data_IF_713213885719
#
_entry.id   IF_713213885719
#
_cell.length_a   1.000
_cell.length_b   1.000
_cell.length_c   1.000
_cell.angle_alpha   90.00
_cell.angle_beta   90.00
_cell.angle_gamma   90.00
#
_symmetry.space_group_name_H-M   'P 1'
#
loop_
_entity.id
_entity.type
_entity.pdbx_description
1 polymer ?
#
# COMPACT_ATOMS: atom_id res chain seq x y z
N UNK A 1 -10.97 -22.24 2.25
CA UNK A 1 -10.54 -21.83 3.63
C UNK A 1 -9.10 -21.20 3.24
N UNK A 2 -8.19 -21.24 1.66
CA UNK A 2 -6.94 -19.96 1.49
C UNK A 2 -7.17 -18.75 1.95
N UNK A 3 -8.68 -17.94 1.69
CA UNK A 3 -8.79 -16.50 1.37
C UNK A 3 -8.68 -15.98 3.50
N UNK A 4 -8.51 -16.95 4.32
CA UNK A 4 -7.98 -15.95 5.55
C UNK A 4 -7.10 -15.97 6.22
N UNK A 5 -5.77 -16.66 5.33
CA UNK A 5 -4.51 -16.02 5.92
C UNK A 5 -4.25 -14.65 5.48
N UNK A 6 -4.42 -14.99 4.13
CA UNK A 6 -4.24 -13.00 3.79
C UNK A 6 -3.83 -11.87 4.25
N UNK A 7 -5.38 -12.09 4.92
CA UNK A 7 -5.76 -11.08 6.14
C UNK A 7 -4.54 -10.93 7.43
N UNK A 8 -4.27 -12.13 7.72
CA UNK A 8 -3.32 -11.84 8.77
C UNK A 8 -2.00 -11.28 8.52
N UNK A 9 -1.74 -10.91 7.82
CA UNK A 9 -0.41 -10.28 6.76
C UNK A 9 -0.38 -8.54 6.40
N UNK A 10 -1.58 -8.71 5.84
CA UNK A 10 -1.64 -6.87 5.66
C UNK A 10 -2.05 -6.46 6.88
N UNK A 11 -2.45 -7.00 7.76
CA UNK A 11 -2.58 -6.68 9.28
C UNK A 11 -0.80 -6.46 9.89
N UNK A 12 -0.04 -7.50 9.57
CA UNK A 12 0.82 -7.47 9.71
C UNK A 12 1.82 -6.28 9.46
N UNK A 13 2.11 -6.38 8.42
CA UNK A 13 2.42 -5.44 7.32
C UNK A 13 2.32 -3.65 8.34
N UNK A 14 0.48 -3.68 7.92
CA UNK A 14 0.42 -2.41 8.77
C UNK A 14 0.99 -2.20 10.03
N UNK A 15 0.93 -3.14 10.99
CA UNK A 15 1.30 -2.90 12.29
C UNK A 15 2.56 -2.76 11.96
N UNK A 16 3.25 -3.37 11.94
CA UNK A 16 5.12 -3.41 11.51
C UNK A 16 5.24 -1.49 11.00
N UNK A 17 4.87 -1.22 10.40
CA UNK A 17 4.79 0.30 9.57
C UNK A 17 4.40 1.22 10.69
N UNK A 18 3.53 0.69 11.14
CA UNK A 18 2.82 1.64 12.60
C UNK A 18 3.98 1.68 13.49
N UNK A 19 4.64 0.01 13.27
CA UNK A 19 5.91 0.36 15.00
C UNK A 19 7.19 1.10 14.49
N UNK A 20 7.40 1.00 13.05
CA UNK A 20 8.79 1.78 12.62
C UNK A 20 8.45 2.95 12.62
N UNK A 21 7.25 3.80 12.85
CA UNK A 21 6.57 5.04 12.93
C UNK A 21 7.43 5.96 14.10
N UNK A 22 8.73 5.40 14.08
CA UNK A 22 9.51 6.35 15.59
C UNK A 22 10.12 7.72 14.63
N UNK A 23 8.92 8.39 15.61
CA UNK A 23 9.42 10.07 15.64
C UNK A 23 10.93 10.03 15.42
N UNK A 24 11.62 10.27 14.34
CA UNK A 24 13.02 10.93 14.21
C UNK A 24 12.23 12.92 14.57
N UNK A 25 12.73 12.76 15.79
CA UNK A 25 12.61 14.70 16.09
C UNK A 25 13.61 15.30 15.44
N UNK A 26 13.28 16.11 14.55
CA UNK A 26 14.24 16.80 14.06
C UNK A 26 14.57 18.34 15.03
N UNK A 27 15.85 18.07 15.88
CA UNK A 27 16.15 19.04 16.53
C UNK A 27 16.49 20.21 15.78
N UNK A 28 15.34 21.30 15.89
CA UNK A 28 15.33 22.54 15.62
C UNK A 28 16.06 23.29 16.53
N UNK A 29 17.49 23.32 16.15
CA UNK A 29 18.06 24.81 17.04
C UNK A 29 17.21 25.97 16.87
N UNK A 30 16.22 26.41 18.41
CA UNK A 30 15.81 27.51 18.34
C UNK A 30 16.63 28.23 18.76
N UNK A 31 17.16 29.25 18.24
CA UNK A 31 17.10 30.86 18.62
C UNK A 31 16.08 31.56 19.89
N UNK A 32 16.66 31.49 21.57
CA UNK A 32 16.03 32.19 22.28
C UNK A 32 15.56 33.26 22.21
N UNK A 33 14.07 33.58 22.26
CA UNK A 33 13.78 34.51 22.60
C UNK A 33 12.79 34.90 24.23
N UNK A 34 13.38 35.18 25.01
CA UNK A 34 12.99 35.37 26.32
C UNK A 34 11.45 36.01 26.26
N UNK A 35 10.42 34.86 27.35
CA UNK A 35 9.10 35.68 27.39
C UNK A 35 9.01 34.86 28.75
N UNK A 36 8.79 36.34 29.89
CA UNK A 36 8.49 35.78 30.30
C UNK A 36 6.58 35.64 30.99
N UNK A 37 6.92 34.16 31.41
CA UNK A 37 5.22 34.09 31.46
C UNK A 37 5.55 33.65 33.48
N UNK A 38 4.27 34.29 34.15
CA UNK A 38 4.35 34.23 35.21
C UNK A 38 3.58 32.88 36.06
N UNK A 39 4.97 32.46 37.10
CA UNK A 39 4.54 31.03 37.62
C UNK A 39 3.52 31.50 38.64
N UNK A 40 2.15 30.60 37.74
CA UNK A 40 1.32 30.15 38.66
C UNK A 40 1.22 28.33 38.71
N UNK A 41 1.43 27.95 40.28
CA UNK A 41 1.48 26.98 40.85
C UNK A 41 0.50 25.78 40.35
N UNK A 42 0.04 25.46 39.38
CA UNK A 42 -0.68 24.48 39.48
C UNK A 42 -0.38 22.89 40.15
N UNK A 43 -0.51 22.78 41.13
CA UNK A 43 -0.57 21.42 41.97
C UNK A 43 -0.82 20.24 41.36
N UNK A 44 0.38 19.53 40.97
CA UNK A 44 -0.23 18.31 40.28
C UNK A 44 -0.82 16.83 41.47
N UNK A 45 -1.95 17.01 40.95
CA UNK A 45 -2.77 15.65 40.48
C UNK A 45 -2.30 14.44 40.05
N UNK A 46 -1.55 13.75 40.40
CA UNK A 46 -0.75 12.76 40.17
C UNK A 46 -1.79 11.55 39.39
N UNK A 47 -2.61 11.62 38.64
CA UNK A 47 -3.67 11.17 37.90
C UNK A 47 -2.64 10.79 36.79
N UNK A 48 -2.19 9.91 36.44
CA UNK A 48 -1.88 9.30 35.14
C UNK A 48 -2.89 8.80 34.56
N UNK A 49 -3.41 10.41 33.88
CA UNK A 49 -4.55 10.31 32.65
C UNK A 49 -3.33 9.94 31.52
N UNK A 50 -3.86 8.41 31.20
CA UNK A 50 -3.11 8.10 29.74
C UNK A 50 -4.21 9.19 29.11
N UNK A 51 -3.16 9.90 28.16
CA UNK A 51 -3.32 11.04 27.52
C UNK A 51 -3.76 10.08 26.29
N UNK A 52 -5.30 9.26 26.55
CA UNK A 52 -5.81 9.11 25.10
C UNK A 52 -5.58 9.96 23.97
N UNK A 53 -4.53 10.31 23.31
CA UNK A 53 -4.07 11.19 22.58
C UNK A 53 -4.45 10.72 21.29
N UNK A 54 -5.67 10.02 20.92
CA UNK A 54 -6.96 9.67 20.39
C UNK A 54 -8.06 10.28 20.94
N UNK A 55 -8.68 11.31 20.71
CA UNK A 55 -10.04 11.80 21.10
C UNK A 55 -10.48 10.04 20.87
N UNK A 56 -11.87 9.56 22.21
CA UNK A 56 -12.32 8.49 21.77
C UNK A 56 -13.60 8.83 20.35
N UNK A 57 -13.68 8.31 19.05
CA UNK A 57 -13.43 8.36 17.63
C UNK A 57 -14.93 9.69 17.86
N UNK A 58 -15.03 10.85 17.34
CA UNK A 58 -16.02 11.71 17.77
C UNK A 58 -17.46 11.49 16.78
N UNK A 59 -17.09 9.91 16.97
CA UNK A 59 -18.76 9.37 16.29
C UNK A 59 -18.74 7.95 17.10
N UNK A 60 -19.62 7.99 17.95
CA UNK A 60 -21.26 6.92 17.53
C UNK A 60 -21.14 6.86 16.44
N UNK A 61 -20.16 6.58 15.32
CA UNK A 61 -20.93 6.64 14.09
C UNK A 61 -21.65 5.06 13.95
N UNK A 62 -23.11 5.06 13.45
CA UNK A 62 -23.68 3.77 12.54
C UNK A 62 -22.84 3.02 12.45
N UNK A 63 -22.91 1.49 12.94
CA UNK A 63 -22.26 0.52 12.49
C UNK A 63 -22.89 0.27 11.15
N UNK A 64 -23.95 0.60 10.82
CA UNK A 64 -24.37 0.41 9.64
C UNK A 64 -24.76 1.51 8.62
N UNK A 65 -24.22 1.54 7.48
CA UNK A 65 -24.66 2.90 6.46
C UNK A 65 -25.28 2.24 5.12
N UNK A 66 -26.46 2.85 4.79
CA UNK A 66 -26.90 1.98 3.38
C UNK A 66 -26.28 3.61 2.24
N UNK A 67 -26.10 2.39 1.49
CA UNK A 67 -25.32 2.95 0.19
C UNK A 67 -26.66 3.44 -0.46
N UNK A 68 -27.44 2.38 -1.27
CA UNK A 68 -28.39 2.80 -1.58
C UNK A 68 -29.69 1.73 -1.26
N UNK A 69 -30.78 1.58 -2.33
CA UNK A 69 -32.04 0.26 -1.62
C UNK A 69 -31.41 -1.13 -2.03
N UNK A 70 -30.36 -1.63 -1.90
CA UNK A 70 -30.03 -2.98 -2.23
C UNK A 70 -28.59 -2.80 -1.81
N UNK A 71 -28.02 -2.47 -0.99
CA UNK A 71 -26.69 -2.27 -0.20
C UNK A 71 -26.61 -1.45 0.61
N UNK A 72 -25.73 -2.40 1.67
CA UNK A 72 -25.22 -1.45 3.04
C UNK A 72 -23.45 -1.93 3.64
N UNK A 73 -23.04 -0.57 4.08
CA UNK A 73 -21.80 -1.15 4.80
C UNK A 73 -21.92 -1.15 5.96
N UNK A 74 -21.64 -2.53 6.81
CA UNK A 74 -21.12 -2.58 7.84
C UNK A 74 -20.10 -2.33 8.08
N UNK A 75 -19.77 -1.56 9.33
CA UNK A 75 -18.50 -1.42 10.35
C UNK A 75 -18.01 -2.57 11.48
N UNK A 76 -17.61 -3.53 11.31
CA UNK A 76 -16.80 -4.58 12.17
C UNK A 76 -15.41 -4.29 12.10
N UNK A 77 -15.73 -3.73 14.26
CA UNK A 77 -14.48 -3.48 14.86
C UNK A 77 -13.98 -4.94 15.58
N UNK A 78 -12.91 -5.15 15.11
CA UNK A 78 -11.94 -6.45 15.45
C UNK A 78 -11.27 -5.73 16.49
N UNK A 79 -11.91 -5.99 17.78
CA UNK A 79 -10.81 -5.51 19.42
C UNK A 79 -9.46 -6.27 19.11
N UNK A 80 -8.33 -6.04 18.75
CA UNK A 80 -7.35 -6.97 19.37
C UNK A 80 -6.50 -6.28 20.40
N UNK A 81 -5.86 -6.66 20.66
CA UNK A 81 -4.66 -6.16 22.20
C UNK A 81 -4.39 -4.83 21.75
N UNK A 82 -4.68 -4.06 20.81
CA UNK A 82 -4.29 -2.75 20.43
C UNK A 82 -5.71 -1.98 20.72
N UNK A 83 -5.29 -0.44 21.34
CA UNK A 83 -6.19 0.66 21.53
C UNK A 83 -7.17 0.95 20.40
N UNK A 84 -6.62 0.42 19.45
CA UNK A 84 -7.22 0.77 17.93
C UNK A 84 -8.15 -0.19 17.18
N UNK A 85 -7.54 -1.74 17.06
CA UNK A 85 -8.48 -2.81 16.59
C UNK A 85 -8.01 -2.40 15.16
N UNK A 86 -8.31 -3.46 14.39
CA UNK A 86 -8.45 -3.56 13.02
C UNK A 86 -10.01 -3.14 12.34
N UNK A 87 -10.27 -1.93 11.67
CA UNK A 87 -12.07 -1.80 11.49
C UNK A 87 -11.97 -2.72 9.96
N UNK A 88 -13.04 -3.12 9.69
CA UNK A 88 -13.21 -4.20 8.67
C UNK A 88 -14.69 -3.05 8.40
N UNK A 89 -14.82 -3.06 7.04
CA UNK A 89 -16.01 -2.52 6.08
C UNK A 89 -16.64 -3.72 5.24
N UNK A 90 -17.36 -3.91 5.36
CA UNK A 90 -18.47 -4.99 4.44
C UNK A 90 -19.37 -4.90 4.09
N UNK A 91 -19.23 -4.94 2.92
CA UNK A 91 -20.47 -4.60 1.82
C UNK A 91 -21.00 -5.44 1.56
N UNK A 92 -22.63 -5.77 2.01
CA UNK A 92 -23.62 -6.43 2.39
C UNK A 92 -25.12 -5.92 2.12
N UNK A 93 -26.01 -6.96 0.85
CA UNK A 93 -26.80 -6.50 0.70
C UNK A 93 -27.86 -6.26 1.56
N UNK A 94 -28.91 -5.11 1.41
CA UNK A 94 -29.99 -4.90 1.94
C UNK A 94 -30.80 -5.58 2.29
N UNK A 95 -30.69 -5.68 4.25
CA UNK A 95 -31.51 -7.26 4.41
C UNK A 95 -32.66 -6.69 5.12
N UNK A 96 -34.06 -6.70 4.99
CA UNK A 96 -34.99 -5.95 5.87
C UNK A 96 -34.63 -6.06 7.02
N UNK A 97 -35.43 -5.47 8.46
CA UNK A 97 -35.30 -5.95 9.51
C UNK A 97 -36.01 -7.27 9.88
N UNK A 98 -36.92 -7.65 9.31
CA UNK A 98 -37.08 -9.16 9.67
C UNK A 98 -36.30 -10.14 9.33
N UNK A 99 -35.30 -10.37 8.69
CA UNK A 99 -34.66 -10.84 8.39
C UNK A 99 -33.99 -11.81 9.17
N UNK A 100 -33.64 -13.34 9.73
CA UNK A 100 -33.05 -14.12 10.63
C UNK A 100 -32.02 -13.89 10.65
N UNK A 101 -31.97 -13.54 11.97
CA UNK A 101 -30.24 -12.93 12.58
C UNK A 101 -29.29 -13.96 12.33
N UNK A 102 -30.05 -15.07 12.22
CA UNK A 102 -29.43 -16.64 12.38
C UNK A 102 -28.51 -16.83 11.14
N UNK A 103 -29.22 -16.27 10.33
CA UNK A 103 -27.98 -16.24 8.91
C UNK A 103 -26.86 -15.92 8.99
N UNK A 104 -25.99 -16.39 8.66
CA UNK A 104 -24.83 -15.67 8.45
C UNK A 104 -24.59 -14.77 7.14
N UNK A 105 -23.96 -13.57 7.26
CA UNK A 105 -24.13 -12.39 6.78
C UNK A 105 -23.62 -12.79 4.95
N UNK A 106 -24.31 -12.80 3.97
CA UNK A 106 -24.14 -12.99 2.34
C UNK A 106 -22.93 -11.34 2.50
N UNK A 107 -21.87 -11.53 2.78
CA UNK A 107 -20.85 -10.58 2.40
C UNK A 107 -20.18 -10.74 1.11
N UNK A 108 -20.74 -9.35 0.27
CA UNK A 108 -20.20 -9.16 -0.95
C UNK A 108 -18.83 -8.79 -1.34
N UNK A 109 -18.14 -7.79 -0.41
CA UNK A 109 -16.81 -7.25 -0.47
C UNK A 109 -16.71 -6.60 0.63
N UNK A 110 -15.35 -6.85 1.16
CA UNK A 110 -14.73 -6.09 2.20
C UNK A 110 -13.12 -5.68 1.75
N UNK A 111 -13.26 -4.20 3.12
CA UNK A 111 -11.65 -3.69 3.12
C UNK A 111 -11.45 -3.52 4.41
N UNK A 112 -10.43 -3.75 4.80
CA UNK A 112 -9.58 -3.00 6.01
C UNK A 112 -9.58 -2.24 6.49
N UNK A 113 -8.94 -1.07 7.93
CA UNK A 113 -8.14 -0.35 8.11
C UNK A 113 -7.80 -0.41 9.31
N UNK A 114 -6.57 -0.09 9.54
CA UNK A 114 -5.72 0.10 10.77
C UNK A 114 -5.12 1.56 10.90
N UNK A 115 -6.02 2.24 11.59
CA UNK A 115 -5.30 3.76 12.27
C UNK A 115 -5.96 4.31 10.63
N UNK A 116 -4.87 5.06 9.89
CA UNK A 116 -5.00 6.19 8.27
C UNK A 116 -4.50 5.12 7.56
N UNK A 117 -4.35 3.84 7.63
CA UNK A 117 -4.01 2.91 6.81
C UNK A 117 -5.13 1.66 6.21
N UNK A 118 -5.88 1.97 5.26
CA UNK A 118 -6.41 1.16 4.41
C UNK A 118 -5.42 -0.46 3.01
N UNK A 119 -6.05 -1.21 3.55
CA UNK A 119 -5.79 -2.56 2.53
C UNK A 119 -6.65 -3.97 2.53
N UNK A 120 -6.26 -4.86 1.72
CA UNK A 120 -7.25 -5.96 1.54
C UNK A 120 -8.41 -5.68 0.96
N UNK A 121 -8.62 -5.01 0.23
CA UNK A 121 -9.84 -4.93 -0.54
C UNK A 121 -10.17 -6.42 -1.65
N UNK A 122 -11.12 -6.42 -0.87
CA UNK A 122 -11.68 -8.24 -1.47
C UNK A 122 -13.19 -8.04 -2.33
N UNK A 123 -13.35 -8.51 -3.07
CA UNK A 123 -15.07 -9.38 -3.80
C UNK A 123 -14.80 -10.34 -3.32
N UNK A 124 -15.99 -11.07 -2.75
CA UNK A 124 -15.91 -12.37 -2.19
C UNK A 124 -17.32 -12.96 -2.22
N UNK A 125 -18.37 -12.14 -3.61
CA UNK A 125 -19.15 -12.48 -4.27
C UNK A 125 -18.97 -12.63 -5.37
N UNK A 126 -18.49 -13.53 -6.48
CA UNK A 126 -18.50 -13.68 -8.08
C UNK A 126 -19.82 -13.65 -8.48
N UNK A 127 -20.39 -12.39 -8.61
CA UNK A 127 -21.85 -12.26 -9.24
C UNK A 127 -21.81 -12.69 -11.07
N UNK A 128 -20.28 -12.89 -11.51
CA UNK A 128 -20.61 -13.02 -12.91
C UNK A 128 -19.33 -14.39 -13.24
N UNK A 129 -19.37 -15.02 -14.26
CA UNK A 129 -18.36 -16.00 -14.84
C UNK A 129 -17.11 -15.59 -15.89
N UNK A 130 -17.47 -14.72 -16.23
CA UNK A 130 -16.06 -13.97 -17.41
C UNK A 130 -15.16 -13.19 -16.37
N UNK A 131 -13.81 -13.14 -16.52
CA UNK A 131 -13.19 -12.28 -16.23
C UNK A 131 -13.34 -10.44 -16.24
N UNK A 132 -13.53 -10.08 -17.39
CA UNK A 132 -14.17 -8.72 -17.31
C UNK A 132 -15.26 -8.17 -16.77
N UNK A 133 -16.08 -8.92 -16.51
CA UNK A 133 -17.29 -9.22 -15.64
C UNK A 133 -16.89 -9.02 -13.64
N UNK A 134 -15.87 -9.87 -13.68
CA UNK A 134 -15.11 -10.15 -12.60
C UNK A 134 -14.51 -8.59 -12.20
N UNK A 135 -13.69 -7.67 -12.49
CA UNK A 135 -13.17 -6.39 -12.51
C UNK A 135 -14.66 -5.33 -12.10
N UNK A 136 -15.29 -4.94 -13.05
CA UNK A 136 -16.38 -4.45 -13.13
C UNK A 136 -16.87 -4.26 -11.70
N UNK A 137 -17.71 -5.89 -11.03
CA UNK A 137 -18.29 -6.44 -9.86
C UNK A 137 -17.02 -5.67 -9.22
N UNK A 138 -15.80 -5.81 -9.12
CA UNK A 138 -14.98 -5.46 -8.06
C UNK A 138 -14.97 -4.29 -7.54
N UNK A 139 -14.71 -3.60 -8.77
CA UNK A 139 -15.06 -1.90 -8.29
C UNK A 139 -16.24 -1.29 -7.99
N UNK A 140 -17.25 -1.94 -8.60
CA UNK A 140 -18.55 -1.51 -8.35
C UNK A 140 -19.03 -1.72 -6.82
N UNK A 141 -18.34 -2.97 -6.18
CA UNK A 141 -18.45 -3.52 -5.04
C UNK A 141 -17.59 -3.07 -4.05
N UNK A 142 -16.45 -2.72 -4.07
CA UNK A 142 -15.44 -2.08 -3.68
C UNK A 142 -15.15 -0.52 -3.65
N UNK A 143 -15.37 0.15 -4.39
CA UNK A 143 -15.41 1.92 -4.34
C UNK A 143 -16.17 2.07 -3.11
N UNK A 144 -17.24 1.65 -3.44
CA UNK A 144 -17.84 2.48 -1.81
C UNK A 144 -17.75 2.25 -0.92
N UNK A 145 -16.97 1.22 -0.90
CA UNK A 145 -16.29 0.78 0.60
C UNK A 145 -15.01 1.45 0.65
N UNK A 146 -14.11 2.01 -0.25
CA UNK A 146 -13.13 2.89 -0.33
C UNK A 146 -13.53 4.28 0.45
N UNK A 147 -14.47 5.47 -0.13
CA UNK A 147 -14.81 6.23 0.64
C UNK A 147 -15.01 6.04 1.79
N UNK A 148 -15.77 5.32 2.10
CA UNK A 148 -15.81 5.47 3.57
C UNK A 148 -15.23 4.92 4.14
N UNK A 149 -14.13 4.33 4.41
CA UNK A 149 -12.75 3.91 4.79
C UNK A 149 -12.07 5.02 4.54
N UNK A 150 -11.89 5.37 3.65
CA UNK A 150 -11.08 6.84 3.18
C UNK A 150 -11.36 7.97 4.37
N UNK A 151 -12.55 7.62 4.35
CA UNK A 151 -13.82 9.99 5.25
C UNK A 151 -13.07 8.75 6.84
N UNK A 152 -13.76 7.33 6.83
CA UNK A 152 -12.85 7.07 8.59
C UNK A 152 -11.75 7.23 8.97
N UNK A 153 -10.72 6.97 7.78
CA UNK A 153 -9.28 6.87 8.32
C UNK A 153 -8.79 8.42 7.61
N UNK A 154 -9.31 9.35 7.41
CA UNK A 154 -8.84 10.90 7.60
C UNK A 154 -9.30 11.48 8.97
N UNK A 155 -10.40 11.32 9.86
CA UNK A 155 -10.97 11.77 10.58
C UNK A 155 -9.88 12.50 11.93
N UNK A 156 -8.70 12.16 12.05
CA UNK A 156 -7.70 12.54 12.79
C UNK A 156 -7.11 13.43 12.07
N UNK A 157 -7.36 13.66 11.22
CA UNK A 157 -6.17 14.96 10.32
C UNK A 157 -4.83 14.03 10.00
N UNK A 158 -4.74 13.14 9.51
CA UNK A 158 -3.67 11.92 8.77
C UNK A 158 -3.98 11.50 7.48
N UNK A 159 -2.79 11.76 6.80
CA UNK A 159 -2.99 11.54 5.18
C UNK A 159 -2.96 10.06 5.38
N UNK A 160 -4.13 9.69 4.77
CA UNK A 160 -4.93 8.56 4.71
C UNK A 160 -3.48 7.87 3.61
N UNK A 161 -3.64 6.30 3.94
CA UNK A 161 -2.91 5.72 3.56
C UNK A 161 -3.14 4.27 2.83
N UNK A 162 -2.45 3.71 1.75
CA UNK A 162 -3.40 2.34 1.38
C UNK A 162 -2.02 1.30 1.28
N UNK A 163 -1.96 -0.09 1.40
CA UNK A 163 -0.94 -0.80 1.02
C UNK A 163 -2.04 -1.95 0.24
N UNK A 164 -1.57 -1.78 -1.14
CA UNK A 164 -2.01 -2.68 -2.17
C UNK A 164 -1.23 -3.56 -2.61
N UNK A 165 -1.70 -4.94 -2.38
CA UNK A 165 -0.79 -6.43 -2.55
C UNK A 165 -0.59 -6.71 -4.10
N UNK A 166 0.56 -6.72 -4.80
CA UNK A 166 0.73 -6.65 -6.26
C UNK A 166 0.25 -8.19 -6.92
N UNK A 167 -0.39 -9.28 -6.49
CA UNK A 167 -0.83 -9.97 -7.21
C UNK A 167 -0.53 -10.27 -8.49
N UNK A 168 0.03 -11.22 -9.08
CA UNK A 168 0.37 -11.19 -9.93
C UNK A 168 1.89 -11.06 -10.54
N UNK A 169 2.51 -10.77 -9.54
CA UNK A 169 4.01 -9.95 -9.65
C UNK A 169 4.90 -10.91 -10.16
N UNK A 170 4.67 -12.36 -9.68
CA UNK A 170 6.16 -13.32 -9.88
C UNK A 170 5.77 -13.92 -11.33
N UNK A 171 4.14 -14.22 -11.76
CA UNK A 171 3.97 -14.17 -12.98
C UNK A 171 4.32 -13.85 -14.09
N UNK A 172 3.70 -12.53 -13.91
CA UNK A 172 4.43 -10.83 -14.97
C UNK A 172 5.80 -11.61 -15.12
N UNK A 173 7.01 -11.27 -13.73
CA UNK A 173 8.41 -11.71 -13.56
C UNK A 173 8.90 -12.85 -14.37
N UNK A 174 8.04 -13.88 -14.17
CA UNK A 174 8.70 -15.09 -14.97
C UNK A 174 7.94 -15.17 -16.21
N UNK A 175 7.25 -14.22 -17.41
CA UNK A 175 7.02 -14.37 -18.10
C UNK A 175 7.83 -13.09 -19.13
N UNK A 176 8.30 -11.87 -18.39
CA UNK A 176 9.17 -11.50 -18.93
C UNK A 176 10.72 -12.11 -18.85
N UNK A 177 10.77 -13.17 -17.85
CA UNK A 177 12.23 -14.00 -17.83
C UNK A 177 12.35 -14.67 -19.18
N UNK A 178 11.04 -15.43 -19.27
CA UNK A 178 10.65 -16.46 -20.58
C UNK A 178 11.26 -15.33 -22.40
N UNK A 179 11.06 -14.64 -21.69
CA UNK A 179 11.00 -13.99 -23.72
C UNK A 179 12.44 -12.28 -23.04
N UNK A 180 13.58 -12.97 -22.23
CA UNK A 180 14.76 -12.47 -22.62
C UNK A 180 14.39 -11.08 -21.81
N UNK A 181 13.80 -11.13 -21.04
CA UNK A 181 13.63 -9.57 -20.29
C UNK A 181 12.54 -8.37 -20.60
N UNK A 182 12.11 -8.98 -22.02
CA UNK A 182 10.81 -8.53 -22.90
C UNK A 182 9.84 -8.22 -21.99
N UNK A 183 9.35 -6.99 -21.95
CA UNK A 183 8.10 -6.46 -21.08
C UNK A 183 8.27 -5.50 -19.91
N UNK A 184 9.71 -5.67 -19.22
CA UNK A 184 10.25 -5.06 -18.87
C UNK A 184 11.07 -4.27 -18.60
N UNK A 185 11.49 -3.35 -18.52
CA UNK A 185 12.92 -1.93 -18.82
C UNK A 185 13.63 -2.51 -17.96
N UNK A 186 13.39 -3.21 -16.54
CA UNK A 186 13.82 -3.29 -15.38
C UNK A 186 14.92 -4.59 -15.84
N UNK A 187 14.12 -5.65 -16.22
CA UNK A 187 14.54 -7.06 -16.42
C UNK A 187 15.43 -6.77 -17.23
N UNK A 188 15.53 -6.27 -18.76
CA UNK A 188 16.01 -6.20 -19.91
C UNK A 188 17.58 -5.51 -19.93
N UNK A 189 17.76 -4.35 -18.65
CA UNK A 189 18.91 -3.77 -18.14
C UNK A 189 19.51 -5.13 -17.28
N UNK A 190 19.16 -5.50 -16.29
CA UNK A 190 19.47 -6.47 -15.93
C UNK A 190 20.07 -7.64 -16.75
N UNK A 191 19.64 -8.05 -17.90
CA UNK A 191 19.76 -9.16 -18.42
C UNK A 191 20.81 -8.72 -19.28
N UNK A 192 21.27 -7.58 -20.02
CA UNK A 192 21.87 -8.03 -21.22
C UNK A 192 23.17 -6.98 -20.46
N UNK A 193 22.99 -6.14 -19.33
CA UNK A 193 23.91 -5.56 -18.40
C UNK A 193 24.15 -4.43 -19.47
N UNK A 194 23.25 -3.69 -19.71
CA UNK A 194 22.64 -2.18 -20.79
C UNK A 194 22.67 -1.42 -19.58
N UNK A 195 23.71 -0.78 -18.68
CA UNK A 195 23.35 0.52 -18.28
C UNK A 195 22.35 1.44 -19.16
N UNK A 196 21.19 1.75 -19.10
CA UNK A 196 20.46 2.66 -20.00
C UNK A 196 21.46 3.58 -20.04
N UNK A 197 21.77 4.07 -21.34
CA UNK A 197 22.52 5.31 -21.79
C UNK A 197 22.34 6.16 -20.83
N UNK A 198 22.39 6.76 -20.02
CA UNK A 198 22.18 8.27 -19.16
C UNK A 198 22.53 9.27 -20.49
N UNK A 199 21.51 9.24 -21.11
CA UNK A 199 21.15 10.87 -21.27
C UNK A 199 21.44 11.53 -20.47
N UNK A 200 22.73 12.45 -20.76
CA UNK A 200 23.04 13.61 -19.71
C UNK A 200 22.19 14.37 -19.72
N UNK A 201 21.16 14.10 -19.26
CA UNK A 201 19.78 15.39 -19.17
C UNK A 201 20.96 16.31 -17.93
N UNK A 202 21.29 16.52 -18.26
CA UNK A 202 21.18 18.31 -17.85
C UNK A 202 20.50 19.55 -16.71
N UNK A 203 21.20 18.30 -15.54
CA UNK A 203 21.02 19.03 -14.33
C UNK A 203 21.82 20.79 -14.14
N UNK A 204 22.37 21.05 -15.23
CA UNK A 204 22.84 22.32 -15.38
C UNK A 204 22.13 23.49 -16.07
N UNK A 205 20.88 23.84 -15.36
CA UNK A 205 20.13 25.30 -14.72
C UNK A 205 19.26 24.58 -13.68
N UNK A 206 19.35 25.06 -13.00
CA UNK A 206 18.84 26.54 -12.08
C UNK A 206 19.22 26.86 -10.89
N UNK A 207 20.29 27.47 -11.00
CA UNK A 207 20.78 28.27 -9.88
C UNK A 207 20.13 29.67 -10.28
N UNK A 208 19.05 30.57 -10.68
CA UNK A 208 18.18 31.66 -10.74
C UNK A 208 17.60 32.18 -9.16
N UNK A 209 18.62 33.26 -8.53
CA UNK A 209 18.57 33.85 -7.67
C UNK A 209 17.03 34.33 -8.09
N UNK A 210 15.85 34.00 -7.14
CA UNK A 210 14.71 34.97 -7.24
C UNK A 210 14.85 35.69 -5.88
N UNK A 211 15.47 36.21 -5.41
CA UNK A 211 15.22 37.43 -4.16
C UNK A 211 14.22 38.35 -4.34
N UNK A 212 12.50 37.92 -4.30
CA UNK A 212 11.61 38.97 -3.70
C UNK A 212 10.24 38.62 -3.53
N UNK A 213 9.56 39.31 -2.61
CA UNK A 213 8.02 39.34 -2.60
C UNK A 213 6.97 38.01 -2.25
N UNK A 214 7.35 38.16 -0.96
CA UNK A 214 6.23 38.18 0.26
C UNK A 214 4.96 38.23 -1.07
N UNK A 215 4.37 36.68 -0.35
CA UNK A 215 2.72 36.76 -0.94
C UNK A 215 2.29 35.81 -0.54
N UNK A 216 1.49 35.27 0.69
CA UNK A 216 1.04 34.25 0.86
C UNK A 216 -0.25 33.12 0.02
N UNK A 217 0.12 32.51 0.04
CA UNK A 217 -0.59 31.79 -0.91
C UNK A 217 -0.35 30.29 -0.31
N UNK A 218 -1.43 29.53 0.02
CA UNK A 218 -1.71 28.21 0.05
C UNK A 218 -1.11 27.40 -0.89
N UNK A 219 0.05 27.43 -1.14
CA UNK A 219 0.71 26.63 -2.42
C UNK A 219 0.76 24.97 -1.27
N UNK A 220 -0.64 23.92 -1.60
CA UNK A 220 -0.44 22.47 -1.49
C UNK A 220 0.84 22.21 -1.77
N UNK A 221 1.80 21.62 -0.83
CA UNK A 221 3.16 21.21 -1.45
C UNK A 221 3.13 19.66 -2.51
N UNK A 222 2.37 20.72 -3.59
CA UNK A 222 2.57 19.23 -4.69
C UNK A 222 3.73 18.54 -4.68
N UNK A 223 4.02 17.52 -3.67
CA UNK A 223 5.22 16.83 -3.80
C UNK A 223 5.69 16.49 -5.02
N UNK A 224 6.75 16.74 -5.24
CA UNK A 224 7.16 16.45 -6.75
C UNK A 224 8.25 15.06 -6.81
N UNK A 225 6.84 13.80 -6.51
CA UNK A 225 7.34 12.38 -6.93
C UNK A 225 7.68 12.52 -7.99
N UNK A 226 8.80 12.61 -7.89
CA UNK A 226 10.19 12.25 -9.11
C UNK A 226 9.63 10.78 -9.28
N UNK A 227 9.16 10.65 -10.65
CA UNK A 227 9.31 9.17 -11.12
C UNK A 227 10.44 8.54 -10.38
N UNK A 228 10.64 8.03 -9.34
CA UNK A 228 11.99 7.20 -8.84
C UNK A 228 11.46 5.51 -9.22
N UNK A 229 11.34 5.54 -10.63
CA UNK A 229 11.80 4.65 -11.13
C UNK A 229 13.58 4.57 -10.54
N UNK A 230 13.82 3.79 -9.93
CA UNK A 230 15.03 3.79 -9.25
C UNK A 230 16.25 2.46 -10.46
N UNK A 231 16.75 3.34 -11.04
CA UNK A 231 17.50 3.19 -11.66
C UNK A 231 18.33 2.58 -11.36
N UNK A 232 18.39 1.29 -11.71
CA UNK A 232 19.51 0.51 -10.89
C UNK A 232 20.68 0.26 -11.44
N UNK A 233 21.82 0.98 -10.70
CA UNK A 233 23.29 1.03 -11.17
C UNK A 233 24.11 0.04 -10.05
N UNK A 234 24.18 -0.82 -11.08
CA UNK A 234 25.24 -2.38 -10.57
C UNK A 234 26.83 -1.69 -11.59
N UNK A 235 27.25 -1.50 -10.81
CA UNK A 235 29.08 -1.17 -11.02
C UNK A 235 29.86 -2.57 -11.28
N UNK A 236 28.96 -3.45 -10.73
CA UNK A 236 29.84 -4.83 -10.81
C UNK A 236 29.16 -6.00 -11.29
N UNK A 237 29.32 -6.33 -12.67
CA UNK A 237 29.07 -8.00 -12.87
C UNK A 237 28.48 -9.01 -12.28
N UNK A 238 29.24 -9.38 -10.90
CA UNK A 238 29.24 -10.09 -10.16
C UNK A 238 27.64 -9.77 -9.63
N UNK A 239 27.34 -8.68 -8.99
CA UNK A 239 26.51 -8.49 -8.09
C UNK A 239 25.17 -8.39 -8.96
N UNK A 240 25.26 -8.17 -10.27
CA UNK A 240 23.92 -7.39 -11.18
C UNK A 240 23.80 -9.15 -11.16
N UNK A 241 24.72 -10.42 -11.72
CA UNK A 241 24.30 -11.85 -11.54
C UNK A 241 23.73 -12.14 -10.63
N UNK A 242 24.04 -11.88 -9.47
CA UNK A 242 23.64 -12.31 -7.96
C UNK A 242 22.19 -11.90 -7.58
N UNK A 243 21.71 -10.68 -8.47
CA UNK A 243 20.79 -10.27 -8.25
C UNK A 243 19.67 -10.91 -9.38
N UNK A 244 20.26 -10.91 -10.28
CA UNK A 244 19.46 -11.46 -11.63
C UNK A 244 18.86 -12.73 -10.86
N UNK A 245 19.74 -13.66 -10.20
CA UNK A 245 19.64 -15.28 -9.65
C UNK A 245 18.34 -15.22 -8.87
N UNK A 246 19.16 -13.95 -7.65
CA UNK A 246 18.16 -13.71 -7.01
C UNK A 246 16.06 -13.66 -7.27
N UNK A 247 16.47 -12.78 -7.95
CA UNK A 247 14.53 -12.32 -8.88
C UNK A 247 14.39 -13.82 -9.45
N UNK A 248 15.22 -14.35 -10.22
CA UNK A 248 14.36 -15.61 -10.54
C UNK A 248 13.82 -16.51 -9.58
N UNK A 249 15.05 -16.73 -8.80
CA UNK A 249 14.70 -17.76 -7.76
C UNK A 249 13.35 -17.40 -6.70
N UNK A 250 12.81 -16.00 -6.58
CA UNK A 250 11.86 -14.91 -6.03
C UNK A 250 10.43 -15.01 -7.00
N UNK A 251 10.87 -15.14 -8.20
CA UNK A 251 9.51 -15.30 -8.81
C UNK A 251 9.12 -16.81 -9.11
N UNK A 252 9.88 -17.46 -9.57
CA UNK A 252 9.67 -18.78 -9.73
C UNK A 252 9.61 -20.20 -8.74
N UNK A 253 9.83 -19.68 -7.77
CA UNK A 253 10.35 -20.52 -6.50
C UNK A 253 11.20 -21.36 -6.40
N UNK A 254 11.75 -21.51 -7.03
CA UNK A 254 12.98 -22.32 -7.30
C UNK A 254 14.32 -21.67 -6.77
N UNK A 255 15.08 -22.41 -5.75
CA UNK A 255 15.97 -21.79 -5.56
C UNK A 255 17.24 -21.68 -6.12
N UNK A 256 17.87 -20.96 -6.20
CA UNK A 256 19.49 -20.85 -6.94
C UNK A 256 20.67 -21.85 -6.84
N UNK A 257 21.42 -21.75 -7.50
CA UNK A 257 22.34 -22.71 -7.88
C UNK A 257 23.44 -22.73 -6.11
N UNK A 258 22.98 -23.84 -5.58
CA UNK A 258 23.83 -24.16 -4.40
C UNK A 258 23.02 -23.27 -2.66
N UNK A 259 22.05 -23.17 -2.97
CA UNK A 259 20.74 -23.30 -2.48
C UNK A 259 19.60 -23.98 -2.64
N UNK A 260 19.39 -24.73 -0.87
CA UNK A 260 18.17 -25.56 -0.68
C UNK A 260 17.07 -24.89 -0.98
N UNK A 261 16.74 -23.78 -0.79
CA UNK A 261 15.21 -23.32 -0.24
C UNK A 261 15.51 -21.74 -0.99
N UNK A 262 14.08 -21.10 -1.61
CA UNK A 262 13.71 -19.24 -1.45
C UNK A 262 13.48 -18.95 -0.21
N UNK A 263 14.88 -18.60 0.38
CA UNK A 263 15.33 -18.05 2.00
C UNK A 263 15.65 -16.76 2.03
N UNK A 264 15.18 -16.24 3.23
CA UNK A 264 15.80 -14.61 3.81
C UNK A 264 16.78 -13.95 2.73
N UNK A 265 17.98 -15.34 2.52
CA UNK A 265 19.37 -14.80 1.97
C UNK A 265 19.01 -14.31 0.33
N UNK A 266 17.89 -15.54 -0.31
CA UNK A 266 17.44 -14.62 -1.43
C UNK A 266 17.11 -13.20 -2.01
N UNK A 267 15.85 -13.49 -1.02
CA UNK A 267 15.04 -12.18 -0.64
C UNK A 267 15.93 -10.90 -0.33
N UNK A 268 16.87 -11.03 0.19
CA UNK A 268 17.70 -9.58 0.43
C UNK A 268 18.84 -9.53 -0.80
N UNK A 269 19.22 -10.54 -0.92
CA UNK A 269 20.21 -10.84 -2.46
C UNK A 269 19.70 -9.61 -3.64
N UNK A 270 18.05 -10.35 -3.84
CA UNK A 270 17.36 -9.35 -4.81
C UNK A 270 16.42 -8.28 -3.96
N UNK A 271 16.63 -7.74 -3.10
CA UNK A 271 15.46 -6.59 -2.15
C UNK A 271 15.61 -5.54 -3.48
N UNK A 272 16.32 -5.11 -4.68
CA UNK A 272 16.50 -3.96 -4.93
C UNK A 272 16.06 -3.81 -6.12
N UNK A 273 16.36 -5.19 -6.98
CA UNK A 273 15.72 -5.41 -8.48
C UNK A 273 14.24 -6.24 -8.27
N UNK A 274 14.01 -6.33 -7.08
CA UNK A 274 12.37 -6.91 -7.12
C UNK A 274 11.54 -5.86 -6.68
N UNK A 275 12.07 -4.64 -5.82
CA UNK A 275 11.59 -3.64 -5.27
C UNK A 275 11.02 -2.20 -7.06
N UNK A 276 12.30 -2.48 -8.00
CA UNK A 276 12.08 -1.59 -8.97
C UNK A 276 11.38 -2.46 -9.93
N UNK A 277 11.55 -4.04 -10.28
CA UNK A 277 10.07 -4.41 -10.93
C UNK A 277 8.55 -4.30 -10.08
N UNK A 278 8.59 -4.54 -9.19
CA UNK A 278 7.20 -4.28 -8.36
C UNK A 278 6.62 -3.23 -8.78
N UNK A 279 7.61 -2.02 -8.51
CA UNK A 279 7.37 -0.55 -9.22
C UNK A 279 6.68 -0.18 -10.62
N UNK A 280 7.72 -0.95 -11.40
CA UNK A 280 7.02 -1.18 -13.11
C UNK A 280 6.01 -1.87 -12.89
N UNK A 281 5.73 -3.02 -12.53
CA UNK A 281 4.54 -3.82 -12.37
C UNK A 281 3.46 -3.08 -11.85
N UNK A 282 3.56 -1.75 -10.37
CA UNK A 282 2.24 -1.44 -10.11
C UNK A 282 1.96 0.18 -11.18
N UNK A 283 2.80 0.00 -12.00
CA UNK A 283 2.66 1.51 -13.36
C UNK A 283 1.75 0.73 -14.01
N UNK A 284 1.75 -0.72 -14.37
CA UNK A 284 0.96 -1.00 -15.30
C UNK A 284 -0.66 -1.15 -14.76
N UNK A 285 -0.45 -0.59 -13.69
CA UNK A 285 -2.37 -0.72 -13.21
C UNK A 285 -2.83 0.79 -13.95
N UNK A 286 -3.54 0.24 -15.12
CA UNK A 286 -4.62 1.28 -15.70
C UNK A 286 -5.92 1.53 -15.23
N UNK A 287 -6.43 3.01 -14.75
CA UNK A 287 -7.98 3.11 -14.33
C UNK A 287 -8.87 3.65 -16.19
N UNK A 288 -9.50 3.17 -16.33
CA UNK A 288 -10.54 2.30 -16.39
C UNK A 288 -8.95 0.49 -16.51
N UNK A 289 -9.20 -0.73 -16.01
CA UNK A 289 -9.05 -1.44 -16.42
C UNK A 289 -9.13 -1.80 -17.21
N UNK A 290 -7.65 -2.19 -17.99
CA UNK A 290 -7.63 -3.19 -19.40
C UNK A 290 -7.17 -4.55 -19.61
N UNK A 291 -8.27 -5.45 -19.11
CA UNK A 291 -8.28 -6.30 -19.39
C UNK A 291 -7.82 -7.00 -20.60
N UNK A 292 -7.49 -6.79 -21.71
CA UNK A 292 -6.97 -7.03 -22.79
C UNK A 292 -5.29 -7.02 -22.77
N UNK A 293 -5.06 -6.25 -21.76
CA UNK A 293 -3.63 -6.22 -21.81
C UNK A 293 -2.81 -7.47 -21.09
N UNK A 294 -3.46 -8.54 -20.57
CA UNK A 294 -3.35 -9.72 -19.86
C UNK A 294 -2.96 -9.39 -18.34
N UNK A 295 -2.48 -8.31 -17.90
CA UNK A 295 -2.06 -8.28 -16.33
C UNK A 295 -3.26 -8.18 -15.47
N UNK A 296 -3.17 -9.45 -15.08
CA UNK A 296 -3.92 -9.47 -13.84
C UNK A 296 -3.89 -9.57 -11.96
N UNK A 297 -4.21 -9.79 -11.33
CA UNK A 297 -3.66 -8.82 -9.90
C UNK A 297 -3.33 -7.43 -9.47
N UNK A 298 -4.28 -6.55 -10.38
CA UNK A 298 -3.78 -5.33 -10.06
C UNK A 298 -4.56 -4.53 -9.83
N UNK A 299 -5.60 -5.36 -9.27
CA UNK A 299 -6.95 -4.82 -8.64
C UNK A 299 -7.04 -3.52 -7.84
N UNK A 300 -6.70 -3.75 -6.74
CA UNK A 300 -6.33 -3.25 -5.73
C UNK A 300 -5.60 -1.60 -5.68
N UNK A 301 -4.32 -1.64 -6.32
CA UNK A 301 -3.96 -0.54 -7.04
C UNK A 301 -4.49 0.14 -7.85
N UNK A 302 -5.26 -0.70 -9.29
CA UNK A 302 -6.30 0.53 -9.73
C UNK A 302 -7.36 1.41 -9.09
N UNK A 303 -8.28 0.39 -8.28
CA UNK A 303 -9.01 0.44 -7.48
C UNK A 303 -8.48 2.23 -6.50
N UNK A 304 -7.24 1.85 -6.19
CA UNK A 304 -6.29 2.98 -5.46
C UNK A 304 -6.40 4.40 -6.24
N UNK A 305 -5.54 3.85 -7.43
CA UNK A 305 -5.47 4.91 -8.30
C UNK A 305 -6.51 5.81 -8.71
N UNK A 306 -7.85 4.86 -9.09
CA UNK A 306 -9.28 5.63 -9.39
C UNK A 306 -10.07 6.38 -8.04
N UNK A 307 -9.95 6.78 -7.16
CA UNK A 307 -10.02 7.67 -5.88
C UNK A 307 -8.17 8.29 -5.64
N UNK A 308 -8.07 8.87 -6.18
CA UNK A 308 -6.50 9.73 -6.61
C UNK A 308 -4.99 9.09 -5.39
N UNK A 309 -5.62 7.59 -5.42
CA UNK A 309 -3.98 7.03 -4.71
C UNK A 309 -2.87 7.20 -5.58
N UNK A 310 -1.41 7.79 -5.21
CA UNK A 310 -0.48 7.65 -6.18
C UNK A 310 0.52 6.10 -5.17
N UNK A 311 1.40 5.82 -6.09
CA UNK A 311 1.93 4.78 -5.67
C UNK A 311 3.30 5.87 -5.26
N UNK A 312 3.47 5.80 -3.56
CA UNK A 312 4.67 6.54 -3.18
C UNK A 312 5.62 5.53 -2.81
N UNK A 313 5.53 4.24 -2.11
CA UNK A 313 7.13 3.48 -2.04
C UNK A 313 6.52 2.08 -2.36
N UNK A 314 7.43 1.19 -3.01
CA UNK A 314 7.00 -0.38 -3.14
C UNK A 314 7.93 -0.92 -1.48
N UNK A 315 7.01 -1.21 -0.70
CA UNK A 315 7.60 -2.30 0.87
C UNK A 315 7.54 -3.53 0.34
N UNK A 316 9.08 -3.95 0.28
CA UNK A 316 8.96 -5.21 0.64
C UNK A 316 9.35 -6.49 1.64
N UNK A 317 8.11 -7.03 1.46
CA UNK A 317 7.90 -7.90 3.00
C UNK A 317 8.14 -9.08 2.64
N UNK A 318 9.34 -9.64 3.08
CA UNK A 318 9.74 -11.08 3.51
C UNK A 318 8.88 -11.33 4.47
N UNK A 319 7.30 -11.81 3.90
CA UNK A 319 6.32 -12.41 4.63
C UNK A 319 6.86 -14.03 4.62
N UNK A 320 6.91 -14.42 6.32
CA UNK A 320 6.61 -15.86 6.06
C UNK A 320 5.72 -16.44 5.74
N UNK A 321 4.40 -16.08 4.93
CA UNK A 321 3.57 -17.16 4.54
C UNK A 321 3.74 -17.64 3.07
N UNK A 322 3.75 -18.76 2.70
CA UNK A 322 4.20 -19.36 1.24
C UNK A 322 2.93 -19.20 0.21
N UNK A 323 1.97 -18.87 1.04
CA UNK A 323 1.17 -18.65 -0.21
C UNK A 323 1.17 -17.01 -1.09
N UNK A 324 1.57 -16.28 -0.32
CA UNK A 324 1.81 -14.62 -0.90
C UNK A 324 3.10 -14.78 -1.47
N UNK A 325 4.04 -15.20 -1.40
CA UNK A 325 5.25 -15.73 -1.35
C UNK A 325 5.38 -15.93 -2.76
N UNK A 326 4.49 -17.30 -2.86
CA UNK A 326 4.54 -17.52 -4.34
C UNK A 326 3.81 -16.78 -5.73
N UNK A 327 2.76 -15.27 -5.03
CA UNK A 327 2.06 -15.23 -6.14
C UNK A 327 2.52 -13.18 -6.12
N UNK A 328 3.02 -12.57 -5.22
CA UNK A 328 3.31 -11.35 -5.02
C UNK A 328 4.74 -11.32 -4.84
N UNK A 329 6.03 -12.25 -4.31
CA UNK A 329 6.95 -12.57 -3.76
C UNK A 329 7.53 -11.71 -2.75
N UNK A 330 6.49 -10.88 -1.61
CA UNK A 330 6.13 -10.31 -0.63
C UNK A 330 6.40 -8.68 -1.18
N UNK A 331 6.29 -8.61 -2.32
CA UNK A 331 6.21 -7.24 -2.49
C UNK A 331 4.92 -6.43 -2.39
N UNK A 332 4.52 -5.18 -1.91
CA UNK A 332 3.27 -4.45 -1.63
C UNK A 332 3.39 -2.87 -2.27
N UNK A 333 2.87 -2.73 -2.50
CA UNK A 333 2.56 -0.96 -3.16
C UNK A 333 1.95 -0.06 -2.02
N UNK A 334 2.83 0.66 -1.11
CA UNK A 334 2.26 1.70 -0.75
C UNK A 334 2.07 3.09 -1.33
N UNK A 335 0.43 3.34 -1.00
CA UNK A 335 0.14 4.65 -1.57
C UNK A 335 -0.10 5.37 -0.88
N UNK A 336 -0.48 6.57 -1.18
CA UNK A 336 -0.93 8.19 -0.47
C UNK A 336 -2.19 8.26 -1.41
N UNK A 337 -3.05 9.03 -1.02
CA UNK A 337 -4.56 9.68 -1.03
C UNK A 337 -3.96 10.98 -1.43
N UNK A 338 -3.99 11.63 -2.22
CA UNK A 338 -3.95 13.31 -2.37
C UNK A 338 -4.73 14.06 -2.40
#
# INVERSE_FOLDING_TARGET
MHHLLFYSHATAAAERLISSGSSRSFLHNTYKRNIHASHKTHQAAAGKRNKDLFTPSPFKRSDKINIDDKFTVQRDLREGDNTYGIRRYLLLPRTNDNDDPTLKPNIIASINANKNILFGAQLHAKQSGSDEDYIADYFAACEPLLDIAKEDASINGQQVQALAALNGLCSWVTACLDRDGEGSEVLTSLLHGEQPNTLLDNDKEEQVENRGASGSSNRRARQNVKSQSAKIILNNESDRILMLDAIRAIATGIPRPGHSVVGQGTYRDGAEGWKSLAWEYSNLATVPVDASNGVTGLEEVSLYKSRDGEVAKIEHLASVEAGYLKIAGGAMARMFFV
#
